data_IF_581340783136
#
_entry.id   IF_581340783136
#
_cell.length_a   1.000
_cell.length_b   1.000
_cell.length_c   1.000
_cell.angle_alpha   90.00
_cell.angle_beta   90.00
_cell.angle_gamma   90.00
#
_symmetry.space_group_name_H-M   'P 1'
#
loop_
_entity.id
_entity.type
_entity.pdbx_description
1 polymer ?
#
# COMPACT_ATOMS: atom_id res chain seq x y z
N UNK A 1 17.97 12.47 11.31
CA UNK A 1 17.08 11.72 10.75
C UNK A 1 17.89 10.39 9.99
N UNK A 2 17.40 9.71 10.15
CA UNK A 2 18.07 8.24 9.57
C UNK A 2 17.34 7.71 8.38
N UNK A 3 17.86 8.13 7.02
CA UNK A 3 17.30 8.39 6.11
C UNK A 3 17.07 6.89 5.61
N UNK A 4 17.29 5.82 6.35
CA UNK A 4 16.93 3.86 5.88
C UNK A 4 15.13 4.01 6.33
N UNK A 5 14.44 3.48 4.87
CA UNK A 5 13.12 2.86 5.42
C UNK A 5 13.36 1.98 4.29
N UNK A 6 12.05 1.03 4.49
CA UNK A 6 11.85 0.35 3.50
C UNK A 6 10.68 0.29 3.13
N UNK A 7 10.30 0.19 1.27
CA UNK A 7 9.39 0.38 0.56
C UNK A 7 8.57 -0.99 0.14
N UNK A 8 7.77 -1.59 0.71
CA UNK A 8 7.05 -2.64 -0.22
C UNK A 8 6.06 -1.93 -1.13
N UNK A 9 6.08 -2.51 -2.69
CA UNK A 9 5.36 -2.55 -3.43
C UNK A 9 5.17 -3.40 -3.95
N UNK A 10 3.12 -3.78 -3.48
CA UNK A 10 2.28 -4.99 -4.16
C UNK A 10 1.63 -5.01 -5.01
N UNK A 11 1.29 -5.57 -5.96
CA UNK A 11 0.32 -6.42 -6.73
C UNK A 11 -0.76 -7.26 -6.26
N UNK A 12 -1.78 -6.35 -5.82
CA UNK A 12 -3.13 -7.43 -5.57
C UNK A 12 -3.81 -7.65 -6.77
N UNK A 13 -4.37 -9.24 -6.47
CA UNK A 13 -5.28 -9.59 -7.79
C UNK A 13 -6.42 -11.17 -7.15
N UNK A 14 -7.28 -10.74 -7.73
CA UNK A 14 -8.65 -11.35 -7.72
C UNK A 14 -9.27 -11.36 -6.18
N UNK A 15 -9.27 -10.09 -5.77
CA UNK A 15 -9.62 -9.04 -4.53
C UNK A 15 -11.42 -8.87 -4.82
N UNK A 16 -11.57 -8.64 -3.92
CA UNK A 16 -13.33 -8.57 -3.68
C UNK A 16 -13.63 -7.25 -4.07
N UNK A 17 -14.67 -7.07 -5.25
CA UNK A 17 -15.13 -5.90 -6.22
C UNK A 17 -15.99 -5.14 -4.78
N UNK A 18 -16.32 -5.86 -4.02
CA UNK A 18 -17.37 -4.55 -3.54
C UNK A 18 -16.47 -3.81 -2.54
N UNK A 19 -15.55 -4.82 -1.73
CA UNK A 19 -13.98 -3.95 -1.27
C UNK A 19 -13.48 -2.62 -2.21
N UNK A 20 -12.96 -3.26 -2.75
CA UNK A 20 -12.14 -2.69 -3.81
C UNK A 20 -12.95 -1.09 -4.00
N UNK A 21 -14.41 -1.09 -4.25
CA UNK A 21 -15.18 0.22 -4.60
C UNK A 21 -15.76 0.39 -3.32
N UNK A 22 -15.00 0.26 -2.07
CA UNK A 22 -15.83 1.26 -0.99
C UNK A 22 -14.65 1.82 -0.08
N UNK A 23 -15.18 3.63 -0.44
CA UNK A 23 -14.03 3.83 -0.22
C UNK A 23 -13.56 4.15 1.38
N UNK A 24 -15.03 3.89 1.94
CA UNK A 24 -15.12 4.46 3.69
C UNK A 24 -14.38 2.61 4.10
N UNK A 25 -14.40 1.53 3.57
CA UNK A 25 -13.53 0.21 3.81
C UNK A 25 -12.12 0.56 3.53
N UNK A 26 -12.09 0.97 2.74
CA UNK A 26 -10.29 1.02 2.15
C UNK A 26 -10.24 2.24 3.22
N UNK A 27 -10.42 3.38 3.39
CA UNK A 27 -9.84 4.32 4.48
C UNK A 27 -9.15 3.69 5.36
N UNK A 28 -10.31 3.20 6.14
CA UNK A 28 -10.37 2.33 7.43
C UNK A 28 -9.55 1.21 7.56
N UNK A 29 -8.94 0.18 6.31
CA UNK A 29 -8.53 -0.68 6.22
C UNK A 29 -6.95 -0.35 6.19
N UNK A 30 -6.51 0.75 5.66
CA UNK A 30 -5.05 1.85 5.67
C UNK A 30 -5.27 2.40 7.01
N UNK A 31 -5.65 2.75 7.67
CA UNK A 31 -5.62 3.59 8.52
C UNK A 31 -5.15 2.44 9.61
N UNK A 32 -6.48 1.45 9.81
CA UNK A 32 -5.84 0.25 10.73
C UNK A 32 -4.51 -0.65 10.18
N UNK A 33 -3.91 -0.50 8.84
CA UNK A 33 -2.91 -1.24 8.88
C UNK A 33 -1.57 -0.67 9.42
N UNK A 34 -1.83 0.72 8.56
CA UNK A 34 -0.63 1.67 9.44
C UNK A 34 -0.90 1.39 11.30
N UNK A 35 -1.56 1.35 12.08
CA UNK A 35 -1.58 1.52 13.35
C UNK A 35 -1.11 -0.02 13.94
N UNK A 36 -1.77 -1.20 12.77
CA UNK A 36 -1.00 -2.48 13.04
C UNK A 36 0.43 -2.66 12.78
N UNK A 37 1.08 -1.74 12.08
CA UNK A 37 2.69 -1.52 11.87
C UNK A 37 3.27 -1.15 12.48
N UNK A 38 2.89 -0.44 13.59
CA UNK A 38 3.29 0.73 14.62
C UNK A 38 3.59 1.97 14.09
N UNK A 39 3.40 2.46 13.17
CA UNK A 39 3.51 3.41 12.34
C UNK A 39 2.22 4.63 13.08
N UNK A 40 2.39 5.80 12.92
CA UNK A 40 1.34 7.11 13.42
C UNK A 40 1.51 7.33 12.13
N UNK A 41 -0.57 7.61 12.61
CA UNK A 41 -1.20 8.74 11.23
C UNK A 41 -0.86 9.99 11.18
N UNK A 42 -0.99 10.65 10.01
CA UNK A 42 -0.16 12.14 10.51
C UNK A 42 -1.46 12.64 9.67
N UNK A 43 -2.01 12.43 8.52
CA UNK A 43 -3.12 12.87 7.71
C UNK A 43 -3.70 11.36 6.38
N UNK A 44 -4.97 11.68 6.28
CA UNK A 44 -5.34 10.69 5.37
C UNK A 44 -6.35 11.46 4.80
N UNK A 45 -6.41 10.61 2.59
CA UNK A 45 -7.16 11.88 1.98
C UNK A 45 -7.21 10.37 0.92
N UNK A 46 -8.62 10.22 1.12
CA UNK A 46 -9.06 9.32 -0.58
C UNK A 46 -10.26 9.64 -1.30
N UNK A 47 -10.13 9.24 -2.41
CA UNK A 47 -10.87 9.58 -3.51
C UNK A 47 -11.53 8.58 -4.15
N UNK A 48 -12.83 8.41 -3.89
CA UNK A 48 -13.82 7.78 -4.84
C UNK A 48 -13.94 8.12 -6.58
N UNK A 49 -14.02 7.43 -7.05
CA UNK A 49 -13.95 7.74 -8.77
C UNK A 49 -15.47 7.32 -9.02
N UNK A 50 -15.76 7.94 -10.15
CA UNK A 50 -16.92 7.54 -11.58
C UNK A 50 -16.54 6.46 -12.32
N UNK A 51 -16.90 5.50 -13.02
CA UNK A 51 -18.08 4.69 -12.04
C UNK A 51 -17.51 3.99 -10.92
N UNK A 52 -16.60 3.78 -10.74
CA UNK A 52 -15.69 2.80 -9.60
C UNK A 52 -14.55 3.42 -9.48
N UNK A 53 -13.87 2.54 -8.35
CA UNK A 53 -12.52 2.51 -7.78
C UNK A 53 -11.93 3.55 -7.02
N UNK A 54 -11.15 3.69 -6.69
CA UNK A 54 -10.34 4.36 -5.26
C UNK A 54 -8.82 4.26 -5.01
N UNK A 55 -8.75 5.78 -5.27
CA UNK A 55 -7.38 6.32 -4.97
C UNK A 55 -7.08 6.68 -3.31
N UNK A 56 -6.04 6.63 -2.67
CA UNK A 56 -5.64 6.90 -1.67
C UNK A 56 -4.77 6.74 -0.47
N UNK A 57 -4.37 7.42 0.39
CA UNK A 57 -3.21 7.58 0.73
C UNK A 57 -3.39 7.49 2.56
N UNK A 58 -2.45 7.27 3.24
CA UNK A 58 -2.39 7.60 4.76
C UNK A 58 -0.81 7.96 4.56
N UNK A 59 -1.08 9.19 5.28
CA UNK A 59 0.65 9.99 5.34
C UNK A 59 0.91 9.56 6.75
N UNK A 60 1.94 8.90 7.12
CA UNK A 60 2.35 8.85 8.54
C UNK A 60 4.03 9.49 8.80
N UNK A 61 4.48 9.13 10.10
CA UNK A 61 5.63 10.58 10.04
C UNK A 61 6.38 10.83 9.36
N UNK A 62 7.17 10.10 8.61
CA UNK A 62 8.23 10.27 8.00
C UNK A 62 7.84 9.41 6.33
N UNK A 63 7.12 8.87 6.03
CA UNK A 63 6.31 8.09 4.92
C UNK A 63 4.83 7.87 4.49
N UNK A 64 4.48 6.65 4.00
CA UNK A 64 3.20 6.47 3.47
C UNK A 64 2.76 5.12 3.25
N UNK A 65 1.07 4.95 2.91
CA UNK A 65 0.58 4.04 2.67
C UNK A 65 -0.28 4.73 1.84
N UNK A 66 0.02 3.61 0.32
CA UNK A 66 -0.96 4.63 -0.73
C UNK A 66 -2.07 3.08 -1.97
N UNK A 67 -3.13 3.63 -2.12
CA UNK A 67 -3.66 2.24 -3.22
C UNK A 67 -4.44 2.90 -4.27
N UNK A 68 -4.32 2.29 -5.33
CA UNK A 68 -4.64 2.68 -6.24
C UNK A 68 -6.26 1.43 -6.82
N UNK A 69 -7.23 1.36 -6.96
CA UNK A 69 -7.90 0.22 -6.79
C UNK A 69 -8.63 -0.07 -8.54
N UNK A 70 -8.73 -0.97 -8.89
CA UNK A 70 -9.40 -1.16 -10.32
C UNK A 70 -10.49 -2.28 -10.04
N UNK A 71 -11.99 -1.89 -9.63
CA UNK A 71 -12.59 -3.46 -9.23
C UNK A 71 -12.99 -4.23 -10.20
N UNK A 72 -13.11 -3.73 -11.79
CA UNK A 72 -13.17 -4.07 -12.58
C UNK A 72 -12.54 -5.37 -13.16
N UNK A 73 -11.29 -4.79 -12.27
CA UNK A 73 -10.09 -6.40 -12.76
C UNK A 73 -9.64 -7.34 -11.06
N UNK A 74 -10.67 -6.56 -10.33
CA UNK A 74 -9.98 -7.38 -9.02
C UNK A 74 -9.34 -7.11 -8.66
N UNK A 75 -8.36 -6.22 -8.59
CA UNK A 75 -6.80 -5.28 -8.69
C UNK A 75 -6.81 -4.00 -7.88
N UNK A 76 -5.72 -4.17 -7.21
CA UNK A 76 -5.46 -3.39 -6.50
C UNK A 76 -3.90 -2.86 -6.24
N UNK A 77 -3.14 -1.95 -6.68
CA UNK A 77 -1.92 -1.29 -6.46
C UNK A 77 -2.08 -0.66 -5.34
N UNK A 78 -0.80 -0.93 -4.69
CA UNK A 78 -0.38 -0.93 -2.92
C UNK A 78 1.03 -0.31 -2.91
N UNK A 79 1.27 0.53 -1.38
CA UNK A 79 2.60 1.04 -1.35
C UNK A 79 2.31 0.89 0.22
N UNK A 80 3.58 0.36 0.71
CA UNK A 80 3.65 0.30 1.76
C UNK A 80 5.50 1.01 2.34
N UNK A 81 5.28 2.30 2.95
CA UNK A 81 6.74 2.79 2.78
C UNK A 81 6.67 3.17 4.08
N UNK A 82 7.50 2.23 5.12
CA UNK A 82 7.79 3.01 6.48
C UNK A 82 9.03 3.67 6.82
N UNK A 83 9.55 4.01 7.67
CA UNK A 83 10.88 4.17 8.37
C UNK A 83 11.64 3.78 9.30
N UNK A 84 12.83 3.41 9.45
CA UNK A 84 13.26 2.73 11.01
C UNK A 84 13.07 1.19 11.13
N UNK A 85 12.28 1.18 12.16
CA UNK A 85 12.45 -0.13 12.63
C UNK A 85 11.34 -0.89 12.24
N UNK A 86 10.23 -0.71 11.56
CA UNK A 86 9.28 -0.57 11.40
C UNK A 86 9.12 -1.83 10.28
N UNK A 87 8.31 -2.56 10.47
CA UNK A 87 8.48 -3.89 9.44
C UNK A 87 7.10 -3.29 7.92
N UNK A 88 7.26 -3.21 7.18
CA UNK A 88 5.88 -2.64 6.46
C UNK A 88 5.32 -4.39 5.88
N UNK A 89 5.72 -5.25 5.56
CA UNK A 89 5.08 -6.18 5.41
C UNK A 89 4.07 -6.55 6.19
N UNK A 90 3.53 -6.18 7.32
CA UNK A 90 2.58 -6.30 8.27
C UNK A 90 1.55 -5.41 7.58
N UNK A 91 1.95 -4.21 7.37
CA UNK A 91 0.78 -3.62 7.36
C UNK A 91 0.38 -4.03 5.24
N UNK A 92 1.09 -4.60 4.64
CA UNK A 92 0.97 -4.81 3.53
C UNK A 92 0.31 -6.18 2.95
N UNK A 93 0.52 -7.46 4.25
CA UNK A 93 -0.38 -8.30 4.59
C UNK A 93 -1.74 -7.95 5.12
N UNK A 94 -1.75 -7.05 5.88
CA UNK A 94 -3.24 -7.06 6.83
C UNK A 94 -4.16 -6.11 5.74
N UNK A 95 -3.41 -5.44 4.41
CA UNK A 95 -4.41 -4.96 3.30
C UNK A 95 -4.73 -5.86 2.69
N UNK A 96 -3.66 -7.44 1.87
CA UNK A 96 -4.07 -7.90 1.17
C UNK A 96 -5.31 -8.78 1.66
N UNK A 97 -5.14 -9.51 2.82
CA UNK A 97 -5.92 -9.99 3.87
C UNK A 97 -7.50 -9.43 3.53
N UNK A 98 -7.42 -8.11 4.22
CA UNK A 98 -8.48 -7.00 4.16
C UNK A 98 -9.45 -7.37 2.78
N UNK A 99 -8.69 -6.94 2.07
CA UNK A 99 -9.06 -7.01 0.76
C UNK A 99 -9.34 -8.01 -0.52
N UNK A 100 -8.96 -9.44 0.37
CA UNK A 100 -9.20 -10.77 -0.36
C UNK A 100 -8.65 -11.11 -1.29
N UNK A 101 -7.48 -10.67 -1.15
CA UNK A 101 -7.00 -10.79 -2.19
C UNK A 101 -5.80 -12.63 -2.66
N UNK A 102 -6.86 -13.13 -3.70
CA UNK A 102 -5.99 -14.43 -3.89
C UNK A 102 -4.24 -14.42 -4.34
N UNK A 103 -4.18 -13.79 -5.00
CA UNK A 103 -2.22 -13.55 -5.84
C UNK A 103 -2.05 -12.30 -5.05
N UNK A 104 -0.84 -12.25 -4.50
CA UNK A 104 0.27 -10.94 -4.04
C UNK A 104 1.50 -11.34 -4.72
N UNK A 105 1.82 -10.32 -5.40
CA UNK A 105 3.03 -9.89 -5.67
C UNK A 105 3.74 -8.91 -5.33
N UNK A 106 4.67 -8.83 -4.38
CA UNK A 106 5.52 -8.15 -3.50
C UNK A 106 6.87 -7.94 -3.77
N UNK A 107 7.62 -6.41 -3.71
CA UNK A 107 8.80 -6.30 -3.81
C UNK A 107 9.02 -5.24 -3.31
N UNK A 108 10.38 -5.43 -2.45
CA UNK A 108 10.78 -4.73 -1.16
C UNK A 108 12.14 -4.10 -1.91
N UNK A 109 11.93 -2.27 -1.54
CA UNK A 109 12.64 -1.37 -2.42
C UNK A 109 13.14 -0.68 -0.89
N UNK A 110 14.88 -0.79 -0.52
CA UNK A 110 15.55 0.04 0.51
C UNK A 110 15.45 1.28 -0.09
N UNK A 111 15.45 2.02 1.03
CA UNK A 111 15.28 3.39 1.04
C UNK A 111 16.13 4.27 0.75
N UNK A 112 16.91 5.45 1.00
CA UNK A 112 17.89 5.96 1.99
C UNK A 112 19.43 5.21 2.65
N UNK A 113 19.44 3.96 1.91
CA UNK A 113 20.87 2.73 2.03
C UNK A 113 21.95 2.81 1.17
N UNK A 114 21.64 3.99 -0.07
CA UNK A 114 22.21 4.00 -0.88
C UNK A 114 21.39 3.51 -2.59
N UNK A 115 22.43 3.46 -3.74
CA UNK A 115 21.86 3.09 -5.28
C UNK A 115 20.44 2.08 -4.66
N UNK A 116 19.89 2.58 -5.37
CA UNK A 116 18.27 1.62 -5.78
C UNK A 116 18.75 0.68 -6.61
N UNK A 117 18.37 -0.82 -5.60
CA UNK A 117 18.70 -1.83 -6.48
C UNK A 117 17.30 -2.67 -6.55
N UNK A 118 17.06 -2.08 -7.64
CA UNK A 118 15.90 -2.15 -8.47
C UNK A 118 16.18 -3.61 -9.00
N UNK A 119 15.43 -4.91 -9.50
CA UNK A 119 16.20 -5.50 -10.52
C UNK A 119 15.64 -4.84 -11.96
N UNK A 120 16.27 -5.08 -12.76
CA UNK A 120 16.46 -4.17 -14.29
C UNK A 120 15.35 -4.26 -15.12
N UNK A 121 14.92 -3.01 -14.76
CA UNK A 121 14.02 -2.60 -16.35
C UNK A 121 14.39 -3.65 -17.16
N UNK A 122 13.48 -4.09 -17.84
CA UNK A 122 14.30 -4.54 -19.45
C UNK A 122 13.27 -3.14 -19.83
N UNK A 123 14.81 -2.28 -20.57
CA UNK A 123 14.34 -1.93 -21.55
C UNK A 123 13.88 -2.36 -22.98
N UNK A 124 13.10 -2.55 -23.62
CA UNK A 124 12.36 -2.57 -24.61
C UNK A 124 12.85 -1.29 -25.92
#
# INVERSE_FOLDING_TARGET
>A
METMGRHIIAELWECDFDKLNDVNFIEQTFVDAALKSGAEVREVAFHKFAPQGVSGVVIISESHLTIHSFPEHGYASIDVYTCGDLDPTIAANYIAEALHAKTRELMELPRGMGPVAAKSLQTV
#
